data_IF_997828758988
#
_entry.id   IF_997828758988
#
_cell.length_a   1.000
_cell.length_b   1.000
_cell.length_c   1.000
_cell.angle_alpha   90.00
_cell.angle_beta   90.00
_cell.angle_gamma   90.00
#
_symmetry.space_group_name_H-M   'P 1'
#
loop_
_entity.id
_entity.type
_entity.pdbx_description
1 polymer ?
#
# COMPACT_ATOMS: atom_id res chain seq x y z
N UNK A 1 15.07 -1.39 -25.76
CA UNK A 1 13.59 -0.49 -25.57
C UNK A 1 13.34 -0.84 -24.15
N UNK A 2 13.02 -0.10 -23.38
CA UNK A 2 12.39 -0.78 -22.51
C UNK A 2 10.68 -0.89 -22.91
N UNK A 3 10.42 -2.09 -22.34
CA UNK A 3 9.18 -2.62 -22.38
C UNK A 3 8.65 -2.05 -21.49
N UNK A 4 8.26 -0.59 -21.30
CA UNK A 4 6.95 -0.51 -20.01
C UNK A 4 5.55 -1.42 -20.25
N UNK A 5 5.70 -2.51 -19.33
CA UNK A 5 5.18 -3.82 -18.78
C UNK A 5 3.77 -3.42 -18.75
N UNK A 6 3.18 -3.55 -19.64
CA UNK A 6 1.13 -2.83 -19.45
C UNK A 6 0.88 -4.00 -17.93
N UNK A 7 0.16 -3.50 -17.20
CA UNK A 7 -0.64 -3.91 -15.91
C UNK A 7 -1.86 -3.47 -16.32
N UNK A 8 -2.83 -4.43 -15.80
CA UNK A 8 -4.28 -3.96 -14.74
C UNK A 8 -4.27 -3.78 -13.84
N UNK A 9 -5.29 -2.64 -12.89
CA UNK A 9 -5.69 -2.66 -11.98
C UNK A 9 -7.07 -3.24 -11.89
N UNK A 10 -7.85 -3.82 -11.25
CA UNK A 10 -8.69 -4.68 -10.71
C UNK A 10 -8.85 -5.13 -9.26
N UNK A 11 -10.46 -5.29 -8.14
CA UNK A 11 -10.65 -5.55 -7.27
C UNK A 11 -9.74 -6.53 -7.15
N UNK A 12 -9.49 -6.82 -5.57
CA UNK A 12 -8.91 -8.82 -5.33
C UNK A 12 -9.88 -9.25 -3.90
N UNK A 13 -9.58 -10.50 -4.40
CA UNK A 13 -10.52 -11.31 -3.70
C UNK A 13 -9.77 -12.32 -2.82
N UNK A 14 -10.40 -13.08 -1.98
CA UNK A 14 -9.61 -13.99 -1.53
C UNK A 14 -8.67 -14.98 -2.29
N UNK A 15 -8.85 -15.16 -3.23
CA UNK A 15 -8.28 -16.08 -4.23
C UNK A 15 -6.47 -15.07 -4.24
N UNK A 16 -6.59 -14.29 -4.02
CA UNK A 16 -5.74 -13.22 -4.11
C UNK A 16 -4.27 -12.77 -3.25
N UNK A 17 -5.02 -13.35 -2.00
CA UNK A 17 -4.23 -12.89 -0.72
C UNK A 17 -2.90 -13.63 -0.40
N UNK A 18 -2.54 -14.74 -0.88
CA UNK A 18 -1.28 -14.91 -1.21
C UNK A 18 -0.39 -14.08 -1.91
N UNK A 19 -0.53 -13.74 -2.87
CA UNK A 19 0.13 -13.17 -3.63
C UNK A 19 0.20 -11.74 -3.27
N UNK A 20 -1.06 -11.08 -2.76
CA UNK A 20 -1.04 -9.45 -1.83
C UNK A 20 0.08 -10.00 -0.87
N UNK A 21 0.51 -10.47 0.04
CA UNK A 21 1.24 -11.03 0.92
C UNK A 21 3.13 -11.23 0.31
N UNK A 22 2.85 -11.60 -0.74
CA UNK A 22 3.99 -11.86 -1.51
C UNK A 22 4.79 -10.55 -2.07
N UNK A 23 3.56 -9.88 -2.62
CA UNK A 23 3.93 -8.32 -3.37
C UNK A 23 4.65 -7.24 -2.47
N UNK A 24 4.17 -7.33 -0.90
CA UNK A 24 4.11 -6.58 0.23
C UNK A 24 5.11 -7.05 1.22
N UNK A 25 5.67 -8.07 0.97
CA UNK A 25 7.06 -8.66 1.42
C UNK A 25 8.32 -8.74 0.84
N UNK A 26 8.33 -8.06 -0.90
CA UNK A 26 8.93 -8.04 -1.51
C UNK A 26 8.87 -6.12 -1.37
N UNK A 27 8.11 -5.69 -1.55
CA UNK A 27 8.01 -4.22 -1.36
C UNK A 27 8.88 -4.07 -0.16
N UNK A 28 8.37 -4.71 0.95
CA UNK A 28 9.07 -3.92 2.21
C UNK A 28 10.66 -4.25 2.43
N UNK A 29 11.34 -5.40 2.06
CA UNK A 29 12.63 -6.41 1.78
C UNK A 29 13.15 -5.63 0.39
N UNK A 30 12.69 -5.03 -0.36
CA UNK A 30 13.24 -4.14 -1.48
C UNK A 30 13.46 -2.60 -1.24
N UNK A 31 12.62 -2.03 -1.16
CA UNK A 31 12.33 -0.28 -1.57
C UNK A 31 12.38 -0.28 0.65
N UNK A 32 11.81 -0.83 1.44
CA UNK A 32 12.23 -0.53 2.76
C UNK A 32 13.25 -0.22 3.43
N UNK A 33 14.01 -1.26 3.16
CA UNK A 33 15.62 -1.65 3.07
C UNK A 33 16.55 -0.34 2.98
N UNK A 34 16.01 0.35 2.00
CA UNK A 34 16.67 1.67 1.18
C UNK A 34 16.68 2.65 2.71
N UNK A 35 15.59 2.82 3.36
CA UNK A 35 15.42 3.67 4.73
C UNK A 35 15.11 3.56 5.73
N UNK A 36 15.28 1.92 5.89
CA UNK A 36 15.27 1.00 7.27
C UNK A 36 16.35 -0.14 7.88
N UNK A 37 16.63 -0.04 9.35
CA UNK A 37 17.71 -0.44 9.31
C UNK A 37 17.03 -2.28 9.46
N UNK A 38 18.14 -3.53 9.16
CA UNK A 38 17.06 -4.90 8.67
C UNK A 38 16.55 -5.02 10.09
N UNK A 39 16.68 -4.81 11.16
CA UNK A 39 16.17 -5.69 12.21
C UNK A 39 14.37 -4.68 12.53
N UNK A 40 14.48 -3.63 11.61
CA UNK A 40 13.25 -3.40 11.51
C UNK A 40 12.40 -3.99 10.61
N UNK A 41 13.23 -3.79 8.96
CA UNK A 41 13.11 -4.44 8.13
C UNK A 41 12.25 -6.03 8.08
N UNK A 42 12.81 -6.70 8.76
CA UNK A 42 12.92 -8.23 8.96
C UNK A 42 11.44 -8.16 10.27
N UNK A 43 10.96 -7.44 11.03
CA UNK A 43 10.46 -7.11 11.79
C UNK A 43 9.04 -6.86 11.59
N UNK A 44 8.98 -5.66 10.54
CA UNK A 44 8.30 -4.96 9.57
C UNK A 44 7.60 -6.43 8.74
N UNK A 45 8.30 -7.47 8.26
CA UNK A 45 7.58 -8.49 7.14
C UNK A 45 7.10 -9.83 8.26
N UNK A 46 7.77 -9.42 9.51
CA UNK A 46 7.29 -11.00 10.27
C UNK A 46 6.13 -11.87 10.41
N UNK A 47 5.03 -10.61 10.06
CA UNK A 47 3.80 -11.86 10.09
C UNK A 47 2.71 -11.58 8.79
N UNK A 48 3.72 -10.91 7.85
CA UNK A 48 3.13 -10.36 6.45
C UNK A 48 2.92 -12.09 6.07
N UNK A 49 1.53 -12.54 5.62
CA UNK A 49 1.14 -13.49 5.21
C UNK A 49 -0.57 -13.57 4.75
N UNK A 50 -0.65 -14.50 4.16
CA UNK A 50 -2.15 -14.27 3.35
C UNK A 50 -3.69 -14.27 4.57
N UNK A 51 -3.20 -14.72 5.40
CA UNK A 51 -4.69 -14.51 6.59
C UNK A 51 -4.67 -13.39 7.25
N UNK A 52 -3.38 -12.65 7.21
CA UNK A 52 -3.15 -10.33 7.15
C UNK A 52 -4.39 -10.29 6.20
N UNK A 53 -4.86 -10.29 5.14
CA UNK A 53 -5.44 -10.02 4.03
C UNK A 53 -7.07 -10.74 4.28
N UNK A 54 -7.23 -11.68 4.37
CA UNK A 54 -8.42 -12.67 5.09
C UNK A 54 -8.84 -11.95 5.87
N UNK A 55 -8.44 -11.31 7.70
CA UNK A 55 -8.96 -10.55 8.03
C UNK A 55 -9.04 -9.09 8.15
N UNK A 56 -8.58 -8.66 7.32
CA UNK A 56 -8.56 -7.50 6.92
C UNK A 56 -9.84 -7.55 6.09
N UNK A 57 -9.66 -8.08 4.94
CA UNK A 57 -11.38 -8.07 3.92
C UNK A 57 -12.07 -8.30 4.86
N UNK A 58 -12.26 -8.94 5.90
CA UNK A 58 -13.86 -9.71 7.14
C UNK A 58 -13.56 -8.87 7.32
N UNK A 59 -13.15 -7.71 8.29
CA UNK A 59 -13.40 -6.47 8.85
C UNK A 59 -13.73 -5.32 7.93
N UNK A 60 -14.21 -5.57 6.70
CA UNK A 60 -14.17 -4.77 5.46
C UNK A 60 -12.84 -3.98 4.65
N UNK A 61 -12.40 -3.88 4.67
CA UNK A 61 -10.95 -3.58 3.56
C UNK A 61 -10.83 -3.70 2.93
N UNK A 62 -11.07 -2.98 1.78
CA UNK A 62 -11.29 -3.56 0.17
C UNK A 62 -9.79 -3.32 -0.38
N UNK A 63 -9.65 -4.21 -0.88
CA UNK A 63 -8.17 -4.58 -1.99
C UNK A 63 -8.46 -4.24 -3.73
N UNK A 64 -7.48 -3.69 -3.83
CA UNK A 64 -7.09 -3.56 -5.15
C UNK A 64 -5.81 -4.04 -5.68
N UNK A 65 -5.25 -4.63 -7.12
CA UNK A 65 -4.24 -5.68 -7.00
C UNK A 65 -4.34 -4.70 -8.79
N UNK A 66 -2.28 -4.87 -9.18
CA UNK A 66 -2.31 -4.79 -10.04
C UNK A 66 -1.48 -6.08 -10.65
N UNK A 67 -1.65 -6.48 -11.77
CA UNK A 67 -1.49 -7.25 -12.41
C UNK A 67 -0.66 -7.47 -13.72
N UNK A 68 0.08 -7.68 -13.78
CA UNK A 68 1.36 -7.41 -14.85
C UNK A 68 2.14 -8.91 -15.42
N UNK A 69 2.99 -9.10 -16.55
CA UNK A 69 3.37 -10.13 -16.74
C UNK A 69 5.39 -9.62 -16.78
N UNK A 70 5.70 -9.82 -15.96
CA UNK A 70 7.22 -9.30 -16.37
C UNK A 70 7.74 -10.54 -16.81
N UNK A 71 7.68 -11.88 -16.84
CA UNK A 71 8.07 -12.98 -17.12
C UNK A 71 6.81 -14.13 -18.12
N UNK A 72 6.89 -15.23 -17.76
CA UNK A 72 5.63 -15.60 -18.33
C UNK A 72 4.70 -16.00 -17.86
N UNK A 73 4.25 -16.09 -16.95
CA UNK A 73 2.78 -15.53 -16.32
C UNK A 73 2.52 -14.15 -15.56
N UNK A 74 1.20 -14.40 -15.23
CA UNK A 74 0.16 -13.25 -14.63
C UNK A 74 1.03 -13.01 -13.42
N UNK A 75 1.21 -11.96 -12.58
CA UNK A 75 2.11 -11.89 -11.28
C UNK A 75 1.72 -10.65 -10.39
N UNK A 76 1.02 -10.41 -9.55
CA UNK A 76 0.46 -9.71 -8.59
C UNK A 76 1.88 -8.61 -8.46
N UNK A 77 2.24 -7.34 -9.09
CA UNK A 77 2.79 -6.43 -9.06
C UNK A 77 2.97 -5.32 -8.06
N UNK A 78 1.73 -5.16 -7.41
CA UNK A 78 1.36 -4.11 -6.42
C UNK A 78 -0.25 -4.54 -5.61
N UNK A 79 -0.27 -3.80 -5.05
CA UNK A 79 -1.68 -3.40 -4.36
C UNK A 79 -2.00 -1.82 -3.71
N UNK A 80 -3.14 -1.71 -3.58
CA UNK A 80 -3.67 -0.99 -2.56
C UNK A 80 -4.71 -1.29 -2.17
N UNK A 81 -5.07 -0.57 -1.09
CA UNK A 81 -6.33 -0.67 -0.10
C UNK A 81 -7.09 0.33 0.65
N UNK A 82 -8.08 0.86 0.44
CA UNK A 82 -9.08 1.36 1.29
C UNK A 82 -9.84 0.49 2.94
N UNK A 83 -10.18 1.47 4.05
CA UNK A 83 -10.50 1.01 4.89
C UNK A 83 -11.36 2.22 5.92
N UNK A 84 -12.58 2.04 6.38
CA UNK A 84 -12.91 3.05 7.95
C UNK A 84 -12.27 2.46 9.54
N UNK A 85 -11.62 3.16 9.92
CA UNK A 85 -10.64 3.26 11.25
C UNK A 85 -11.11 4.12 11.98
N UNK A 86 -12.50 3.74 12.88
CA UNK A 86 -13.23 4.82 13.47
C UNK A 86 -14.03 5.66 12.92
N UNK A 87 -13.42 6.99 12.42
CA UNK A 87 -14.05 7.91 11.76
C UNK A 87 -13.50 8.19 10.62
N UNK A 88 -12.26 7.92 10.59
CA UNK A 88 -10.94 8.01 9.35
C UNK A 88 -10.80 6.86 8.32
N UNK A 89 -11.13 7.55 6.96
CA UNK A 89 -10.90 6.76 5.97
C UNK A 89 -9.35 6.49 5.75
N UNK A 90 -8.68 5.85 5.50
CA UNK A 90 -7.11 4.88 5.55
C UNK A 90 -6.89 4.73 4.28
N UNK A 91 -5.66 4.38 3.56
CA UNK A 91 -5.32 3.80 2.50
C UNK A 91 -3.61 3.39 2.95
N UNK A 92 -3.59 2.06 2.05
CA UNK A 92 -2.24 1.45 1.98
C UNK A 92 -2.22 1.28 0.60
N UNK A 93 -0.59 1.98 0.24
CA UNK A 93 -0.01 1.20 -1.84
C UNK A 93 1.06 0.56 -1.32
N UNK A 94 1.76 -0.32 -1.91
CA UNK A 94 2.89 -1.16 -1.80
C UNK A 94 2.85 -2.17 -3.49
N UNK A 95 4.21 -1.25 -3.85
CA UNK A 95 4.57 -2.11 -5.44
C UNK A 95 5.77 -2.56 -5.01
N UNK A 96 6.10 -4.26 -5.71
CA UNK A 96 7.22 -4.81 -5.77
C UNK A 96 8.79 -4.36 -5.83
N UNK A 97 9.77 -3.50 -5.50
CA UNK A 97 10.94 -3.27 -5.85
C UNK A 97 11.17 -3.23 -7.41
N UNK A 98 10.77 -4.50 -8.36
CA UNK A 98 11.05 -4.18 -9.55
C UNK A 98 9.71 -3.93 -10.08
N UNK A 99 8.99 -3.37 -10.16
CA UNK A 99 7.84 -2.63 -10.10
C UNK A 99 7.46 -1.18 -10.35
N UNK A 100 8.64 -0.80 -9.01
CA UNK A 100 8.35 0.88 -8.75
C UNK A 100 8.68 1.67 -9.76
N UNK A 101 8.50 2.91 -9.75
CA UNK A 101 8.51 3.96 -10.73
C UNK A 101 7.81 4.00 -11.96
N UNK A 102 6.95 3.23 -12.32
CA UNK A 102 6.22 2.75 -13.42
C UNK A 102 4.43 3.44 -13.41
N UNK A 103 4.62 4.03 -12.67
CA UNK A 103 2.99 4.10 -12.17
C UNK A 103 1.98 3.68 -12.02
N UNK A 104 2.12 2.61 -11.67
CA UNK A 104 1.73 1.37 -10.73
C UNK A 104 0.89 2.11 -9.40
N UNK A 105 2.06 2.45 -8.67
CA UNK A 105 1.24 3.00 -7.28
C UNK A 105 0.48 4.08 -7.63
N UNK A 106 0.75 5.12 -8.48
CA UNK A 106 -0.66 6.28 -8.64
C UNK A 106 -2.01 5.35 -9.08
N UNK A 107 -1.45 4.20 -9.88
CA UNK A 107 -2.73 4.21 -10.39
C UNK A 107 -3.98 3.06 -9.60
N UNK A 108 -2.97 2.58 -8.62
CA UNK A 108 -3.70 1.88 -6.88
C UNK A 108 -4.27 2.52 -6.02
N UNK A 109 -3.18 3.50 -6.35
CA UNK A 109 -3.67 4.48 -4.80
C UNK A 109 -5.53 5.32 -5.83
N UNK A 110 -5.22 5.34 -7.21
CA UNK A 110 -6.57 6.27 -7.92
C UNK A 110 -7.78 5.24 -7.66
N UNK A 111 -7.51 3.81 -7.58
CA UNK A 111 -8.89 2.91 -7.35
C UNK A 111 -9.16 2.62 -6.03
N UNK A 112 -8.01 2.89 -5.02
CA UNK A 112 -8.42 3.24 -3.62
C UNK A 112 -8.96 4.22 -3.18
N UNK A 113 -8.80 5.39 -3.92
CA UNK A 113 -9.32 6.89 -3.57
C UNK A 113 -10.72 7.07 -4.01
N UNK A 114 -11.15 6.07 -5.11
CA UNK A 114 -12.41 6.17 -5.69
C UNK A 114 -12.99 5.21 -4.98
N UNK A 115 -12.84 4.24 -4.68
CA UNK A 115 -13.49 3.29 -3.33
C UNK A 115 -13.63 3.70 -1.75
N UNK A 116 -12.99 4.73 -1.42
CA UNK A 116 -12.88 5.88 -0.35
C UNK A 116 -13.76 6.74 -0.58
N UNK A 117 -13.98 7.67 -1.75
CA UNK A 117 -14.88 8.66 -1.80
C UNK A 117 -16.43 7.79 -1.90
N UNK A 118 -16.36 6.54 -2.87
CA UNK A 118 -18.00 6.17 -2.84
C UNK A 118 -18.69 5.77 -1.27
N UNK A 119 -17.25 5.22 -0.54
CA UNK A 119 -17.51 5.15 1.53
C UNK A 119 -17.95 5.91 2.02
N UNK A 120 -17.75 7.61 1.21
CA UNK A 120 -18.05 8.73 2.13
C UNK A 120 -16.68 9.36 2.38
N UNK A 121 -15.88 8.99 1.95
CA UNK A 121 -14.50 9.57 2.51
C UNK A 121 -14.61 11.04 2.53
N UNK A 122 -14.36 12.29 2.80
CA UNK A 122 -14.32 13.73 2.81
C UNK A 122 -12.35 13.89 2.99
N UNK A 123 -11.47 13.23 3.91
CA UNK A 123 -10.24 13.03 3.66
C UNK A 123 -9.96 11.65 4.03
N UNK A 124 -8.62 11.61 3.36
CA UNK A 124 -7.57 10.16 3.64
C UNK A 124 -6.59 10.17 4.41
N UNK A 125 -6.05 9.18 5.54
CA UNK A 125 -4.90 9.28 5.86
C UNK A 125 -4.24 8.12 5.49
N UNK A 126 -3.38 8.64 6.31
CA UNK A 126 -1.78 7.07 5.70
C UNK A 126 -0.55 7.30 7.20
N UNK A 127 -0.42 6.43 7.77
CA UNK A 127 1.18 6.56 8.63
C UNK A 127 2.06 5.87 7.40
N UNK A 128 2.58 6.98 7.05
CA UNK A 128 3.32 6.53 5.53
C UNK A 128 5.01 6.19 5.67
N UNK A 129 5.60 4.72 5.02
CA UNK A 129 6.63 4.76 5.51
C UNK A 129 7.32 6.00 4.93
N UNK A 130 8.96 5.93 5.43
CA UNK A 130 9.47 6.83 4.96
C UNK A 130 10.14 6.69 3.69
N UNK A 131 10.02 5.51 3.32
CA UNK A 131 10.15 4.85 1.46
C UNK A 131 8.99 5.80 0.85
N UNK A 132 7.82 6.04 1.60
CA UNK A 132 6.67 6.73 0.64
C UNK A 132 6.00 7.91 0.80
N UNK A 133 6.70 8.42 1.19
CA UNK A 133 6.51 10.16 1.60
C UNK A 133 6.39 10.47 0.38
N UNK A 134 7.08 10.62 -0.45
CA UNK A 134 7.32 11.47 -1.78
C UNK A 134 6.49 11.14 -2.66
N UNK A 135 5.90 9.63 -2.85
CA UNK A 135 4.63 9.16 -3.19
C UNK A 135 3.58 9.42 -2.88
N UNK A 136 3.17 9.35 -1.67
CA UNK A 136 1.97 10.65 -1.33
C UNK A 136 2.16 11.99 -1.64
N UNK A 137 2.87 12.56 -1.14
CA UNK A 137 3.21 13.93 -1.80
C UNK A 137 2.53 14.33 -3.29
N UNK A 138 2.81 13.53 -3.96
CA UNK A 138 2.94 13.26 -5.85
C UNK A 138 1.62 13.24 -6.06
N UNK A 139 1.26 12.49 -5.33
CA UNK A 139 -0.44 11.88 -4.98
C UNK A 139 -1.46 12.81 -3.96
N UNK A 140 -0.91 14.05 -3.77
CA UNK A 140 -1.59 15.00 -3.06
C UNK A 140 -2.02 15.03 -1.52
N UNK A 141 -1.33 13.58 -0.91
CA UNK A 141 -0.98 14.23 0.51
C UNK A 141 -0.13 15.18 0.95
N UNK A 142 -0.64 15.85 1.98
CA UNK A 142 0.40 16.80 3.36
C UNK A 142 0.43 16.11 4.25
N UNK A 143 2.08 16.42 4.73
CA UNK A 143 2.53 16.03 6.14
C UNK A 143 1.65 17.03 7.14
N UNK A 144 1.26 16.14 7.92
CA UNK A 144 1.03 16.66 9.17
C UNK A 144 0.87 16.14 10.23
N UNK A 145 2.38 15.35 10.68
CA UNK A 145 2.62 15.56 11.65
C UNK A 145 4.22 14.18 10.85
N UNK A 146 5.02 14.01 12.26
CA UNK A 146 5.75 12.71 12.65
C UNK A 146 6.05 11.59 14.00
N UNK A 147 6.04 10.86 13.66
CA UNK A 147 5.98 9.89 14.75
C UNK A 147 6.75 8.35 14.61
N UNK A 148 5.79 7.13 15.02
CA UNK A 148 6.53 6.19 15.03
C UNK A 148 5.42 5.21 14.96
N UNK A 149 5.34 4.00 14.18
CA UNK A 149 4.16 3.07 14.04
C UNK A 149 4.78 1.93 15.06
N UNK A 150 4.31 1.23 15.92
CA UNK A 150 4.50 0.03 16.89
C UNK A 150 4.19 -1.00 15.93
N UNK A 151 5.16 -1.69 16.36
CA UNK A 151 5.58 -2.88 15.54
C UNK A 151 4.95 -4.20 16.45
N UNK A 152 4.36 -5.49 15.88
CA UNK A 152 4.17 -6.57 16.38
C UNK A 152 5.04 -6.86 18.22
N UNK A 153 6.03 -6.80 17.46
CA UNK A 153 7.11 -7.33 18.58
C UNK A 153 7.23 -5.89 19.61
N UNK A 154 6.77 -5.03 19.22
CA UNK A 154 6.42 -4.19 20.37
C UNK A 154 7.89 -2.98 19.67
N UNK A 155 8.51 -2.78 18.65
CA UNK A 155 9.56 -2.33 18.40
C UNK A 155 9.21 -0.85 17.46
N UNK A 156 9.72 0.42 17.65
CA UNK A 156 9.03 1.50 17.27
C UNK A 156 9.64 1.55 15.61
N UNK A 157 8.90 1.71 14.52
CA UNK A 157 9.16 2.42 13.16
C UNK A 157 8.73 3.80 12.80
N UNK A 158 9.75 4.65 12.66
CA UNK A 158 10.09 5.79 12.35
C UNK A 158 8.39 6.23 10.81
N UNK A 159 7.59 6.97 11.20
CA UNK A 159 6.55 6.92 10.27
C UNK A 159 6.34 8.59 9.87
N UNK A 160 5.46 8.96 8.74
CA UNK A 160 4.99 10.46 8.62
C UNK A 160 3.08 10.09 8.41
N UNK A 161 2.99 11.05 9.39
CA UNK A 161 1.39 10.95 8.79
C UNK A 161 1.05 11.69 7.93
N UNK A 162 0.40 11.44 7.15
CA UNK A 162 -0.10 12.42 5.92
C UNK A 162 -1.67 12.00 5.71
N UNK A 163 -2.37 13.22 5.07
CA UNK A 163 -3.71 13.12 4.34
C UNK A 163 -3.54 14.26 3.37
N UNK A 164 -4.75 13.91 2.75
CA UNK A 164 -5.28 14.19 2.01
C UNK A 164 -6.76 14.47 1.62
N UNK A 165 -7.22 15.68 1.70
CA UNK A 165 -8.34 16.17 1.47
C UNK A 165 -9.50 16.38 0.46
N UNK A 166 -10.26 15.79 0.30
CA UNK A 166 -11.02 15.31 -0.89
C UNK A 166 -12.29 16.32 -1.32
N UNK A 167 -11.42 17.23 -2.62
CA UNK A 167 -12.74 18.10 -2.73
C UNK A 167 -13.59 17.60 -3.37
N UNK A 168 -14.95 18.29 -2.54
CA UNK A 168 -16.13 18.52 -3.32
C UNK A 168 -16.39 19.16 -4.13
N UNK A 169 -16.55 18.62 -5.45
CA UNK A 169 -17.03 19.72 -7.02
C UNK A 169 -18.41 19.66 -6.78
#
# INVERSE_FOLDING_TARGET
MAQTGSFEVHRAGLTDVEEIAAAHLDSIRSIGALYYAPVIVNDWGARIEGDLYVNAMARGEVFYIAVGEPGDKPEVLGFSSHRLDGKEHRTAVYVRGNAARLGMGSALFRSAEAGAISAGATSIHVDASLAAVEFYKANGFDEVGRGEHRQWSGRRMACVFMRKRISRC
#
